data_IF_437945754814
#
_entry.id   IF_437945754814
#
_cell.length_a   1.000
_cell.length_b   1.000
_cell.length_c   1.000
_cell.angle_alpha   90.00
_cell.angle_beta   90.00
_cell.angle_gamma   90.00
#
_symmetry.space_group_name_H-M   'P 1'
#
loop_
_entity.id
_entity.type
_entity.pdbx_description
1 polymer ?
#
# COMPACT_ATOMS: atom_id res chain seq x y z
N UNK A 1 1.32 -10.77 32.33
CA UNK A 1 0.07 -10.17 31.61
C UNK A 1 0.77 -8.97 31.12
N UNK A 2 0.86 -9.45 29.57
CA UNK A 2 2.06 -8.50 28.76
C UNK A 2 0.83 -8.00 28.31
N UNK A 3 0.43 -6.24 28.36
CA UNK A 3 -0.59 -5.93 27.73
C UNK A 3 0.57 -5.55 26.34
N UNK A 4 0.77 -5.81 25.39
CA UNK A 4 1.48 -5.53 24.59
C UNK A 4 0.30 -4.59 23.37
N UNK A 5 -0.27 -3.77 23.94
CA UNK A 5 -0.99 -2.67 23.39
C UNK A 5 -0.02 -2.21 22.04
N UNK A 6 -0.53 -2.72 20.83
CA UNK A 6 0.29 -2.25 19.44
C UNK A 6 0.25 -1.36 19.05
N UNK A 7 1.60 -0.09 19.21
CA UNK A 7 1.83 1.38 19.02
C UNK A 7 0.72 1.53 17.78
N UNK A 8 -0.44 2.83 17.77
CA UNK A 8 -0.79 2.78 16.81
C UNK A 8 -0.03 3.54 15.80
N UNK A 9 0.67 3.30 14.61
CA UNK A 9 1.22 4.37 13.89
C UNK A 9 0.33 4.92 12.64
N UNK A 10 0.78 6.01 12.29
CA UNK A 10 0.48 6.83 11.01
C UNK A 10 0.90 6.47 10.14
N UNK A 11 0.20 5.98 9.15
CA UNK A 11 0.96 4.94 7.53
C UNK A 11 0.70 6.23 6.15
N UNK A 12 1.61 7.02 5.64
CA UNK A 12 1.50 7.47 4.47
C UNK A 12 1.46 6.28 3.49
N UNK A 13 0.47 6.22 2.27
CA UNK A 13 0.56 5.53 1.34
C UNK A 13 0.22 6.24 -0.08
N UNK A 14 1.49 6.40 -0.72
CA UNK A 14 1.07 7.24 -2.18
C UNK A 14 0.76 5.77 -3.68
N UNK A 15 0.05 5.60 -4.26
CA UNK A 15 -0.35 5.14 -5.36
C UNK A 15 -0.58 5.68 -6.61
N UNK A 16 -0.12 5.01 -7.41
CA UNK A 16 -0.27 5.64 -8.77
C UNK A 16 -1.40 4.63 -9.07
N UNK A 17 -2.32 5.36 -10.82
CA UNK A 17 -3.24 3.94 -11.26
C UNK A 17 -2.78 4.68 -12.70
N UNK A 18 -2.51 3.32 -12.98
CA UNK A 18 -2.68 3.34 -14.96
C UNK A 18 -3.78 2.17 -15.95
N UNK A 19 -4.51 3.41 -16.56
CA UNK A 19 -4.84 2.52 -17.32
C UNK A 19 -4.88 2.81 -18.78
N UNK A 20 -4.68 1.80 -19.58
CA UNK A 20 -4.49 1.82 -21.17
C UNK A 20 -2.77 2.53 -21.50
N UNK A 21 -2.00 2.76 -20.34
CA UNK A 21 -0.79 3.25 -20.43
C UNK A 21 -0.88 4.66 -20.00
N UNK A 22 -2.15 5.18 -19.71
CA UNK A 22 -2.22 6.81 -19.25
C UNK A 22 -2.35 6.20 -17.69
N UNK A 23 -0.93 7.58 -16.86
CA UNK A 23 -1.08 7.20 -15.52
C UNK A 23 -1.52 8.63 -15.19
N UNK A 24 -3.00 8.24 -13.79
CA UNK A 24 -3.91 9.48 -13.39
C UNK A 24 -2.44 10.01 -12.12
N UNK A 25 -3.13 10.87 -11.86
CA UNK A 25 -2.17 11.77 -10.48
C UNK A 25 -1.89 11.16 -9.39
N UNK A 26 -0.80 11.53 -8.83
CA UNK A 26 -0.28 10.81 -7.50
C UNK A 26 -1.60 10.83 -6.77
N UNK A 27 -2.45 9.42 -5.63
CA UNK A 27 -3.42 9.94 -5.02
C UNK A 27 -2.27 9.21 -3.32
N UNK A 28 -2.57 10.02 -2.38
CA UNK A 28 -2.29 9.63 -0.82
C UNK A 28 -3.36 9.36 0.02
N UNK A 29 -3.22 8.47 0.62
CA UNK A 29 -4.10 7.56 2.21
C UNK A 29 -3.62 8.13 3.40
N UNK A 30 -4.30 8.50 4.08
CA UNK A 30 -3.59 8.35 5.40
C UNK A 30 -4.36 7.17 6.35
N UNK A 31 -3.40 6.07 6.99
CA UNK A 31 -4.20 5.01 7.42
C UNK A 31 -3.40 5.16 9.15
N UNK A 32 -4.55 4.71 9.96
CA UNK A 32 -4.02 4.41 11.63
C UNK A 32 -3.41 2.52 11.61
N UNK A 33 -2.55 2.53 11.74
CA UNK A 33 -1.97 0.58 11.55
C UNK A 33 -1.72 -0.09 12.98
N UNK A 34 -2.85 -0.64 14.18
CA UNK A 34 -2.51 -0.99 14.88
C UNK A 34 -1.74 -1.86 15.33
N UNK A 35 -0.91 -2.35 14.22
CA UNK A 35 0.00 -3.46 14.56
C UNK A 35 1.65 -2.68 14.02
N UNK A 36 2.13 -3.78 14.93
CA UNK A 36 3.75 -3.37 14.86
C UNK A 36 4.14 -4.51 13.80
N UNK A 37 3.25 -5.28 12.38
CA UNK A 37 3.89 -5.80 11.62
C UNK A 37 4.01 -4.84 10.46
N UNK A 38 4.81 -5.12 9.39
CA UNK A 38 4.78 -4.41 8.37
C UNK A 38 3.78 -4.67 7.62
N UNK A 39 3.53 -3.19 6.39
CA UNK A 39 2.24 -3.45 5.76
C UNK A 39 2.34 -4.32 4.68
N UNK A 40 1.13 -5.16 4.15
CA UNK A 40 1.10 -6.16 3.20
C UNK A 40 0.04 -5.34 2.23
N UNK A 41 0.10 -5.87 0.94
CA UNK A 41 -0.21 -5.74 0.08
C UNK A 41 -1.96 -6.09 0.42
N UNK A 42 -2.60 -6.98 1.13
CA UNK A 42 -3.48 -7.20 1.87
C UNK A 42 -4.34 -6.09 2.95
N UNK A 43 -3.85 -5.79 3.57
CA UNK A 43 -3.58 -4.46 3.94
C UNK A 43 -4.17 -2.85 3.17
N UNK A 44 -3.44 -2.46 1.88
CA UNK A 44 -3.41 -1.53 1.47
C UNK A 44 -4.80 -1.93 0.49
N UNK A 45 -4.74 -3.01 -0.10
CA UNK A 45 -5.84 -3.48 -0.39
C UNK A 45 -8.03 -3.50 0.09
N UNK A 46 -7.87 -3.71 1.54
CA UNK A 46 -8.66 -3.69 2.35
C UNK A 46 -8.79 -1.80 2.64
N UNK A 47 -7.77 -1.25 2.62
CA UNK A 47 -8.05 0.56 2.66
C UNK A 47 -8.68 0.77 1.86
N UNK A 48 -8.28 0.46 0.50
CA UNK A 48 -8.67 1.02 -0.55
C UNK A 48 -10.19 0.79 -0.95
N UNK A 49 -10.28 -0.86 -0.62
CA UNK A 49 -12.04 -1.14 -0.43
C UNK A 49 -12.95 -0.07 0.37
N UNK A 50 -12.22 0.19 1.19
CA UNK A 50 -13.01 0.93 2.65
C UNK A 50 -13.58 2.54 1.63
N UNK A 51 -12.21 3.04 0.77
CA UNK A 51 -12.43 4.15 0.17
C UNK A 51 -13.10 4.87 -1.18
N UNK A 52 -13.29 3.30 -2.03
CA UNK A 52 -13.29 3.60 -3.33
C UNK A 52 -14.39 2.53 -3.87
N UNK A 53 -14.54 1.78 -2.59
CA UNK A 53 -15.77 1.19 -2.73
C UNK A 53 -15.01 -0.91 -3.13
N UNK A 54 -15.84 -2.16 -2.90
CA UNK A 54 -15.39 -3.46 -2.52
C UNK A 54 -14.45 -3.37 -3.98
N UNK A 55 -15.11 -3.80 -5.35
CA UNK A 55 -14.13 -4.16 -6.10
C UNK A 55 -12.88 -3.17 -6.47
N UNK A 56 -12.99 -2.28 -6.28
CA UNK A 56 -11.93 -1.59 -6.74
C UNK A 56 -10.76 -1.84 -7.00
N UNK A 57 -9.77 -2.51 -5.70
CA UNK A 57 -8.78 -2.68 -5.53
C UNK A 57 -8.57 -4.21 -6.53
N UNK A 58 -9.58 -4.75 -6.68
CA UNK A 58 -9.43 -5.79 -7.77
C UNK A 58 -9.19 -6.15 -9.16
N UNK A 59 -9.69 -4.32 -9.24
CA UNK A 59 -10.22 -3.64 -11.15
C UNK A 59 -8.01 -3.63 -11.70
N UNK A 60 -7.68 -3.71 -10.65
CA UNK A 60 -5.83 -3.35 -11.08
C UNK A 60 -5.05 -4.66 -10.21
N UNK A 61 -3.61 -4.70 -11.13
CA UNK A 61 -2.64 -5.14 -10.92
C UNK A 61 -1.69 -4.12 -9.77
N UNK A 62 -1.14 -4.70 -8.63
CA UNK A 62 -0.36 -3.96 -7.89
C UNK A 62 1.27 -4.45 -7.71
N UNK A 63 1.77 -3.20 -7.87
CA UNK A 63 2.91 -3.27 -7.65
C UNK A 63 3.40 -2.31 -6.75
N UNK A 64 4.75 -2.41 -6.11
CA UNK A 64 5.53 -1.30 -4.64
C UNK A 64 6.59 -1.68 -5.40
N UNK A 65 7.17 0.13 -5.21
CA UNK A 65 8.61 0.57 -5.60
C UNK A 65 9.59 -0.02 -4.72
N UNK A 66 10.22 -0.51 -5.14
CA UNK A 66 11.69 -1.45 -4.48
C UNK A 66 12.88 -0.62 -5.41
N UNK A 67 13.89 -0.66 -4.49
CA UNK A 67 15.41 -0.83 -5.18
C UNK A 67 15.74 -2.18 -5.84
N UNK A 68 15.83 -2.18 -6.88
CA UNK A 68 16.51 -3.44 -7.41
C UNK A 68 18.03 -3.31 -7.83
N UNK A 69 18.67 -4.43 -6.79
CA UNK A 69 20.36 -4.38 -7.12
C UNK A 69 20.29 -4.58 -8.65
N UNK A 70 21.41 -4.55 -9.62
CA UNK A 70 21.52 -5.21 -10.77
C UNK A 70 22.96 -5.31 -10.88
N UNK A 71 23.02 -6.40 -10.35
CA UNK A 71 24.35 -7.15 -10.38
C UNK A 71 24.83 -7.91 -11.69
N UNK A 72 25.67 -6.73 -11.84
CA UNK A 72 26.53 -6.99 -13.33
C UNK A 72 27.82 -6.05 -13.57
N UNK A 73 28.91 -5.94 -12.87
CA UNK A 73 30.12 -6.12 -13.76
C UNK A 73 30.32 -5.21 -14.71
N UNK A 74 31.57 -4.70 -13.93
CA UNK A 74 32.35 -4.06 -14.75
C UNK A 74 33.06 -4.60 -14.65
#
# INVERSE_FOLDING_TARGET
>A
MDASGGEVRRINVVYLLSRMGNIDHPHLIRVHHLHRKAVRLRDVKRWMSSLRGKDFPDSFAWSFKRHYQINGRD
#
